data_IF_797408992578
#
_entry.id   IF_797408992578
#
_cell.length_a   1.000
_cell.length_b   1.000
_cell.length_c   1.000
_cell.angle_alpha   90.00
_cell.angle_beta   90.00
_cell.angle_gamma   90.00
#
_symmetry.space_group_name_H-M   'P 1'
#
loop_
_entity.id
_entity.type
_entity.pdbx_description
1 polymer ?
#
# COMPACT_ATOMS: atom_id res chain seq x y z
N UNK A 1 13.75 -49.96 -34.93
CA UNK A 1 13.29 -49.47 -33.49
C UNK A 1 13.97 -48.23 -33.63
N UNK A 2 13.26 -46.90 -33.47
CA UNK A 2 13.98 -46.10 -32.81
C UNK A 2 13.04 -45.38 -31.86
N UNK A 3 13.55 -45.66 -30.97
CA UNK A 3 12.98 -44.72 -29.64
C UNK A 3 13.33 -43.26 -30.03
N UNK A 4 12.53 -42.57 -29.85
CA UNK A 4 12.17 -41.17 -29.63
C UNK A 4 12.10 -40.88 -28.41
N UNK A 5 13.37 -39.98 -28.31
CA UNK A 5 12.96 -39.16 -26.87
C UNK A 5 11.78 -38.34 -26.81
N UNK A 6 11.19 -38.72 -25.39
CA UNK A 6 10.29 -38.48 -25.03
C UNK A 6 10.77 -37.22 -24.60
N UNK A 7 9.87 -36.29 -25.47
CA UNK A 7 9.77 -35.25 -24.49
C UNK A 7 8.62 -34.93 -24.05
N UNK A 8 9.23 -34.52 -22.31
CA UNK A 8 8.08 -34.71 -20.89
C UNK A 8 7.80 -33.05 -21.57
N UNK A 9 6.86 -32.95 -21.93
CA UNK A 9 6.28 -31.42 -21.72
C UNK A 9 6.25 -31.13 -20.41
N UNK A 10 7.16 -30.07 -20.53
CA UNK A 10 7.40 -29.22 -19.59
C UNK A 10 5.97 -28.43 -19.33
N UNK A 11 4.98 -29.26 -18.66
CA UNK A 11 3.73 -28.11 -18.47
C UNK A 11 4.00 -27.21 -17.42
N UNK A 12 3.86 -26.24 -17.81
CA UNK A 12 4.36 -24.70 -18.17
C UNK A 12 4.88 -24.22 -15.99
N UNK A 13 5.92 -24.10 -16.06
CA UNK A 13 6.78 -24.04 -14.58
C UNK A 13 6.28 -22.67 -14.28
N UNK A 14 5.83 -21.65 -15.14
CA UNK A 14 5.57 -20.32 -15.20
C UNK A 14 4.68 -19.62 -14.12
N UNK A 15 3.26 -20.67 -14.73
CA UNK A 15 2.38 -20.35 -13.79
C UNK A 15 2.25 -20.68 -12.10
N UNK A 16 3.24 -21.99 -12.17
CA UNK A 16 3.07 -22.72 -10.49
C UNK A 16 3.88 -21.22 -9.46
N UNK A 17 4.88 -20.98 -10.39
CA UNK A 17 5.66 -19.83 -9.54
C UNK A 17 4.92 -18.77 -9.11
N UNK A 18 4.46 -18.21 -9.94
CA UNK A 18 3.52 -16.68 -9.64
C UNK A 18 2.41 -17.09 -8.91
N UNK A 19 1.91 -18.29 -8.36
CA UNK A 19 0.96 -18.94 -7.51
C UNK A 19 1.81 -18.66 -6.10
N UNK A 20 2.93 -19.53 -6.10
CA UNK A 20 3.81 -19.18 -5.11
C UNK A 20 3.89 -18.21 -4.77
N UNK A 21 4.59 -17.28 -5.33
CA UNK A 21 5.31 -15.78 -4.76
C UNK A 21 3.55 -14.74 -4.51
N UNK A 22 3.11 -15.19 -4.77
CA UNK A 22 1.37 -14.72 -4.49
C UNK A 22 0.91 -14.90 -3.12
N UNK A 23 1.12 -16.56 -3.01
CA UNK A 23 0.48 -16.99 -1.46
C UNK A 23 1.50 -16.49 -0.45
N UNK A 24 3.19 -16.64 -0.91
CA UNK A 24 3.97 -16.11 -0.10
C UNK A 24 3.87 -14.49 0.26
N UNK A 25 3.41 -13.72 -0.83
CA UNK A 25 3.13 -12.38 -0.58
C UNK A 25 1.98 -11.88 0.37
N UNK A 26 0.23 -12.78 -0.11
CA UNK A 26 -0.56 -12.50 0.79
C UNK A 26 0.11 -12.96 2.45
N UNK A 27 0.92 -13.43 2.74
CA UNK A 27 0.67 -14.09 3.73
C UNK A 27 1.64 -13.38 4.63
N UNK A 28 2.94 -12.36 4.23
CA UNK A 28 3.49 -11.33 4.21
C UNK A 28 2.96 -10.26 4.50
N UNK A 29 2.02 -9.87 3.52
CA UNK A 29 1.05 -8.55 3.72
C UNK A 29 0.29 -8.54 4.73
N UNK A 30 -0.67 -9.91 5.29
CA UNK A 30 -0.93 -10.04 6.02
C UNK A 30 -0.39 -9.79 7.81
N UNK A 31 0.83 -10.45 8.06
CA UNK A 31 2.02 -10.08 9.04
C UNK A 31 2.25 -8.54 9.22
N UNK A 32 3.05 -7.96 7.71
CA UNK A 32 2.53 -6.35 7.95
C UNK A 32 1.63 -6.03 8.71
N UNK A 33 0.63 -6.07 8.10
CA UNK A 33 -0.51 -5.31 8.55
C UNK A 33 -0.67 -5.11 10.06
N UNK A 34 -0.63 -6.34 10.59
CA UNK A 34 -0.73 -6.74 12.31
C UNK A 34 0.52 -5.93 12.82
N UNK A 35 1.75 -6.01 12.25
CA UNK A 35 3.18 -5.15 12.47
C UNK A 35 2.57 -3.73 12.52
N UNK A 36 1.61 -3.14 11.90
CA UNK A 36 1.89 -1.78 11.49
C UNK A 36 0.98 -1.52 12.72
N UNK A 37 0.03 -2.36 12.69
CA UNK A 37 -0.85 -1.99 13.53
C UNK A 37 -0.17 -2.07 15.23
N UNK A 38 0.40 -2.90 15.66
CA UNK A 38 1.15 -2.93 16.68
C UNK A 38 1.88 -1.43 17.02
N UNK A 39 2.47 -1.52 16.05
CA UNK A 39 3.58 0.12 15.85
C UNK A 39 2.39 1.33 15.93
N UNK A 40 1.44 1.51 15.46
CA UNK A 40 0.33 2.62 15.62
C UNK A 40 -0.30 2.42 17.04
N UNK A 41 -0.59 1.24 18.07
CA UNK A 41 -1.00 1.01 18.96
C UNK A 41 -0.94 2.59 20.29
N UNK A 42 1.00 2.64 20.43
CA UNK A 42 1.35 3.51 21.73
C UNK A 42 1.36 4.78 21.30
N UNK A 43 1.25 5.14 19.38
CA UNK A 43 1.77 7.06 19.55
C UNK A 43 0.21 7.29 18.77
N UNK A 44 -1.25 6.37 18.96
CA UNK A 44 -2.40 6.70 18.41
C UNK A 44 -2.53 7.49 16.54
N UNK A 45 -3.32 8.22 16.34
CA UNK A 45 -3.63 8.73 15.13
C UNK A 45 -3.13 10.24 15.44
N UNK A 46 -2.13 10.53 14.10
CA UNK A 46 -1.81 12.22 13.98
C UNK A 46 -2.88 13.24 14.50
N UNK A 47 -2.44 14.06 14.95
CA UNK A 47 -3.53 14.94 15.47
C UNK A 47 -3.93 15.91 14.07
N UNK A 48 -5.09 16.90 13.95
CA UNK A 48 -5.38 17.47 12.45
C UNK A 48 -4.40 18.71 12.84
N UNK A 49 -4.26 19.31 11.77
CA UNK A 49 -3.64 20.58 11.59
C UNK A 49 -2.04 20.76 11.55
N UNK A 50 -1.38 21.55 10.51
CA UNK A 50 0.03 21.17 10.17
C UNK A 50 0.93 21.40 11.39
N UNK A 51 1.09 22.34 12.45
CA UNK A 51 1.52 22.62 13.18
C UNK A 51 2.07 21.55 14.14
N UNK A 52 0.35 20.96 14.56
CA UNK A 52 -0.08 19.59 15.70
C UNK A 52 1.08 18.50 15.08
N UNK A 53 0.33 18.31 13.73
CA UNK A 53 1.56 17.11 12.71
C UNK A 53 2.91 16.97 13.29
N UNK A 54 3.32 18.47 12.81
CA UNK A 54 4.98 18.83 12.48
C UNK A 54 5.40 18.15 14.35
N UNK A 55 4.78 18.81 15.11
CA UNK A 55 5.03 18.40 16.50
C UNK A 55 4.79 17.47 17.01
N UNK A 56 3.81 16.10 16.42
CA UNK A 56 3.53 15.06 16.99
C UNK A 56 4.39 13.83 15.75
N UNK A 57 4.31 14.04 15.06
CA UNK A 57 5.69 13.42 14.11
C UNK A 57 7.24 13.68 14.42
N UNK A 58 7.70 14.23 15.14
CA UNK A 58 8.72 15.33 15.89
C UNK A 58 9.57 14.10 16.54
N UNK A 59 8.04 14.24 17.91
CA UNK A 59 8.43 13.07 18.79
C UNK A 59 8.17 11.91 18.69
N UNK A 60 8.04 11.30 17.51
CA UNK A 60 7.77 9.77 17.09
C UNK A 60 8.59 9.79 15.69
N UNK A 61 9.19 10.00 15.44
CA UNK A 61 9.72 10.41 14.00
C UNK A 61 10.16 8.78 13.54
N UNK A 62 11.34 8.07 13.93
CA UNK A 62 11.81 6.58 14.28
C UNK A 62 10.30 6.01 13.83
N UNK A 63 9.51 5.79 14.85
CA UNK A 63 8.11 4.77 14.62
C UNK A 63 7.30 5.29 13.17
N UNK A 64 7.29 6.68 12.74
CA UNK A 64 6.86 6.78 11.33
C UNK A 64 7.44 6.55 10.34
N UNK A 65 8.62 6.57 9.99
CA UNK A 65 9.89 6.20 9.06
C UNK A 65 9.00 4.63 9.03
N UNK A 66 9.23 3.30 10.19
CA UNK A 66 8.78 2.28 10.45
C UNK A 66 7.87 2.36 9.87
N UNK A 67 6.58 3.06 10.09
CA UNK A 67 5.32 2.56 9.54
C UNK A 67 5.05 3.01 8.16
N UNK A 68 5.92 4.32 7.90
CA UNK A 68 5.95 4.25 6.11
C UNK A 68 6.69 3.26 5.37
N UNK A 69 7.55 2.86 6.07
CA UNK A 69 8.42 1.71 4.65
C UNK A 69 7.60 0.43 4.70
N UNK A 70 7.29 0.06 5.97
CA UNK A 70 6.31 -0.69 6.04
C UNK A 70 5.35 -0.45 5.10
N UNK A 71 4.25 0.11 5.00
CA UNK A 71 3.11 0.43 4.61
C UNK A 71 3.58 0.51 2.89
N UNK A 72 4.89 1.00 2.26
CA UNK A 72 5.33 1.07 0.78
C UNK A 72 5.89 -0.40 0.86
N UNK A 73 6.00 -1.36 1.81
CA UNK A 73 6.17 -2.64 1.16
C UNK A 73 4.96 -3.44 1.44
N UNK A 74 4.04 -2.88 1.82
CA UNK A 74 2.24 -3.43 1.29
C UNK A 74 2.45 -3.20 0.39
N UNK A 75 2.34 -2.05 -0.39
CA UNK A 75 1.52 -2.02 -1.27
C UNK A 75 2.84 -2.65 -3.12
N UNK A 76 3.69 -2.88 -2.64
CA UNK A 76 4.26 -3.76 -3.65
C UNK A 76 4.06 -5.13 -3.55
N UNK A 77 3.80 -5.41 -2.12
CA UNK A 77 3.08 -6.94 -2.21
C UNK A 77 1.64 -7.34 -2.82
N UNK A 78 1.38 -6.04 -2.81
CA UNK A 78 -0.32 -6.16 -3.74
C UNK A 78 -0.03 -6.68 -4.79
N UNK A 79 0.90 -6.35 -5.52
CA UNK A 79 1.19 -6.60 -7.03
C UNK A 79 1.55 -8.23 -7.56
N UNK A 80 2.05 -8.84 -6.88
CA UNK A 80 2.07 -10.16 -6.61
C UNK A 80 0.84 -11.15 -6.48
N UNK A 81 0.06 -10.30 -5.12
CA UNK A 81 -1.04 -10.85 -5.06
C UNK A 81 -2.19 -10.95 -6.27
N UNK A 82 -2.43 -9.33 -6.67
CA UNK A 82 -3.42 -9.66 -7.22
C UNK A 82 -2.97 -10.06 -8.66
N UNK A 83 -2.06 -10.08 -9.34
CA UNK A 83 -0.93 -10.57 -9.89
C UNK A 83 -1.42 -12.63 -10.79
N UNK A 84 -1.30 -12.71 -9.09
CA UNK A 84 -1.59 -14.21 -8.79
C UNK A 84 -3.18 -14.92 -8.44
N UNK A 85 -4.31 -13.92 -8.46
CA UNK A 85 -5.92 -13.38 -8.41
C UNK A 85 -5.97 -13.40 -9.67
N UNK A 86 -5.59 -13.19 -10.34
CA UNK A 86 -5.89 -12.87 -11.74
C UNK A 86 -5.74 -13.71 -12.64
N UNK A 87 -4.55 -14.28 -12.92
CA UNK A 87 -3.97 -15.90 -12.98
C UNK A 87 -4.92 -17.28 -12.84
N UNK A 88 -5.44 -17.42 -11.26
CA UNK A 88 -6.10 -17.78 -10.86
C UNK A 88 -7.15 -17.97 -11.35
N UNK A 89 -8.46 -16.70 -11.10
CA UNK A 89 -9.98 -16.46 -11.55
C UNK A 89 -9.89 -15.88 -12.71
N UNK A 90 -9.04 -15.62 -13.99
CA UNK A 90 -9.71 -14.93 -15.10
C UNK A 90 -10.55 -16.53 -15.97
N UNK A 91 -10.27 -17.53 -15.39
CA UNK A 91 -10.86 -18.48 -16.25
C UNK A 91 -12.34 -18.39 -16.05
N UNK A 92 -12.70 -17.54 -14.78
CA UNK A 92 -14.52 -17.96 -14.03
C UNK A 92 -14.80 -16.62 -14.86
N UNK A 93 -14.26 -15.22 -14.98
CA UNK A 93 -14.27 -14.04 -15.47
C UNK A 93 -13.19 -13.30 -15.55
N UNK A 94 -12.29 -13.03 -16.89
CA UNK A 94 -11.80 -12.08 -17.18
C UNK A 94 -12.29 -10.85 -17.37
N UNK A 95 -13.54 -10.72 -17.55
CA UNK A 95 -13.17 -9.16 -17.42
C UNK A 95 -13.34 -8.27 -16.00
N UNK A 96 -14.25 -9.23 -15.04
CA UNK A 96 -14.27 -8.60 -13.29
C UNK A 96 -12.77 -8.83 -12.86
N UNK A 97 -12.01 -9.98 -13.38
CA UNK A 97 -10.76 -10.38 -13.15
C UNK A 97 -9.55 -8.80 -13.58
N UNK A 98 -9.66 -8.59 -14.97
CA UNK A 98 -9.10 -7.35 -14.77
C UNK A 98 -9.52 -5.89 -14.55
N UNK A 99 -10.89 -6.01 -14.15
CA UNK A 99 -11.36 -4.16 -13.32
C UNK A 99 -10.53 -4.56 -12.42
N UNK A 100 -11.11 -5.82 -11.28
CA UNK A 100 -10.34 -5.85 -9.75
C UNK A 100 -9.08 -5.68 -9.84
N UNK A 101 -8.10 -6.08 -10.68
CA UNK A 101 -6.91 -6.04 -10.61
C UNK A 101 -6.28 -4.09 -11.05
N UNK A 102 -7.11 -3.83 -12.13
CA UNK A 102 -7.03 -2.08 -12.42
C UNK A 102 -7.41 -1.39 -11.38
N UNK A 103 -8.11 -1.80 -10.44
CA UNK A 103 -8.36 -0.85 -8.88
C UNK A 103 -7.36 -1.30 -8.26
N UNK A 104 -7.09 -2.64 -7.82
CA UNK A 104 -5.66 -2.75 -7.03
C UNK A 104 -4.41 -1.86 -7.63
N UNK A 105 -3.84 -2.15 -8.93
CA UNK A 105 -2.76 -1.24 -9.61
C UNK A 105 -3.19 -0.12 -9.19
N UNK A 106 -4.23 0.99 -9.34
CA UNK A 106 -4.80 1.80 -9.10
C UNK A 106 -4.62 2.53 -7.64
N UNK A 107 -5.09 1.80 -6.57
CA UNK A 107 -5.04 1.81 -5.42
C UNK A 107 -3.13 1.76 -4.98
N UNK A 108 -2.60 1.12 -5.37
CA UNK A 108 -1.03 1.03 -4.86
C UNK A 108 -0.05 2.57 -5.52
N UNK A 109 -1.02 2.80 -6.92
CA UNK A 109 -0.07 4.35 -7.73
C UNK A 109 -0.49 5.35 -6.52
N UNK A 110 -2.00 5.16 -6.06
CA UNK A 110 -2.40 6.18 -5.32
C UNK A 110 -2.13 6.86 -4.26
N UNK A 111 -1.82 5.38 -3.87
CA UNK A 111 -1.33 5.70 -2.16
C UNK A 111 -0.13 5.70 -2.31
N UNK A 112 0.83 5.16 -3.18
CA UNK A 112 1.71 6.00 -2.89
C UNK A 112 2.75 7.39 -3.41
N UNK A 113 1.67 7.74 -4.36
CA UNK A 113 1.82 9.29 -4.29
C UNK A 113 1.35 9.95 -3.49
N UNK A 114 -0.40 9.56 -3.03
CA UNK A 114 -0.69 10.40 -2.38
C UNK A 114 -0.70 10.53 -0.98
N UNK A 115 -0.79 9.43 -0.84
CA UNK A 115 -0.61 9.39 1.36
C UNK A 115 0.81 8.91 1.59
N UNK A 116 2.10 8.03 1.11
CA UNK A 116 2.98 7.57 1.69
C UNK A 116 3.96 8.57 1.36
N UNK A 117 4.00 9.46 -0.08
CA UNK A 117 4.90 10.82 -0.23
C UNK A 117 4.28 12.04 0.67
N UNK A 118 3.36 12.13 1.14
CA UNK A 118 3.22 13.00 1.82
C UNK A 118 3.20 13.33 3.04
N UNK A 119 2.97 11.73 4.08
CA UNK A 119 3.49 11.38 4.92
C UNK A 119 5.08 11.68 4.91
N UNK A 120 5.85 10.88 3.96
CA UNK A 120 7.34 11.47 3.85
C UNK A 120 7.86 12.69 4.23
N UNK A 121 7.08 14.17 3.49
CA UNK A 121 7.17 15.07 3.25
C UNK A 121 7.12 15.81 5.10
N UNK A 122 5.89 15.10 5.24
CA UNK A 122 5.32 15.89 6.86
C UNK A 122 6.40 15.34 7.94
N UNK A 123 7.50 14.01 7.84
CA UNK A 123 8.37 13.34 8.55
C UNK A 123 9.25 14.23 8.45
N UNK A 124 10.04 14.50 6.90
CA UNK A 124 11.18 15.78 6.46
C UNK A 124 10.66 16.88 6.90
N UNK A 125 10.05 17.50 6.95
CA UNK A 125 9.44 18.97 7.44
C UNK A 125 9.26 19.04 9.52
N UNK A 126 9.26 18.17 9.81
CA UNK A 126 9.01 17.67 10.98
C UNK A 126 10.34 17.94 11.96
N UNK A 127 11.05 17.05 11.13
CA UNK A 127 12.91 17.08 11.87
C UNK A 127 13.41 18.48 11.64
N UNK A 128 12.75 19.25 10.41
CA UNK A 128 13.06 20.50 9.82
C UNK A 128 12.86 21.62 11.26
N UNK A 129 11.11 21.58 11.57
CA UNK A 129 11.14 22.34 12.38
C UNK A 129 11.57 22.16 14.05
N UNK A 130 11.86 20.77 14.42
CA UNK A 130 12.26 20.62 16.11
C UNK A 130 13.54 21.39 15.69
N UNK A 131 13.98 21.16 14.35
CA UNK A 131 15.58 21.78 14.46
C UNK A 131 15.72 23.76 14.25
N UNK A 132 14.35 24.23 14.30
CA UNK A 132 14.00 25.63 13.42
C UNK A 132 14.85 26.43 14.83
N UNK A 133 15.58 27.71 14.44
CA UNK A 133 16.54 28.18 15.60
C UNK A 133 15.17 29.11 15.99
N UNK A 134 14.76 29.30 15.29
CA UNK A 134 13.53 30.80 15.61
C UNK A 134 12.33 31.11 14.98
N UNK A 135 11.00 31.30 15.10
CA UNK A 135 9.71 31.91 15.16
C UNK A 135 9.70 31.79 13.77
N UNK A 136 10.41 32.55 12.84
CA UNK A 136 10.23 32.67 11.47
C UNK A 136 10.31 32.04 10.61
N UNK A 137 11.45 30.87 10.50
CA UNK A 137 11.62 29.17 10.23
C UNK A 137 10.64 28.39 10.53
N UNK A 138 10.01 28.49 11.78
CA UNK A 138 8.87 27.68 12.13
C UNK A 138 7.66 27.64 11.62
N UNK A 139 7.23 29.39 11.57
CA UNK A 139 5.98 29.75 10.49
C UNK A 139 6.21 28.90 9.03
N UNK A 140 7.41 29.51 8.66
CA UNK A 140 7.89 29.06 7.16
C UNK A 140 7.22 27.41 6.78
N UNK A 141 7.39 26.64 7.75
CA UNK A 141 7.79 25.52 7.58
C UNK A 141 6.41 24.66 8.45
N UNK A 142 5.84 25.32 9.30
CA UNK A 142 4.33 25.04 9.36
C UNK A 142 3.40 25.44 7.98
N UNK A 143 3.91 26.75 7.42
CA UNK A 143 3.24 27.09 6.31
C UNK A 143 3.02 26.42 5.08
N UNK A 144 4.76 25.38 4.87
CA UNK A 144 5.40 24.31 4.14
C UNK A 144 4.25 22.96 4.29
N UNK A 145 4.23 22.63 5.67
CA UNK A 145 3.38 21.34 5.90
C UNK A 145 1.29 21.72 5.89
N UNK A 146 1.14 23.00 5.36
CA UNK A 146 -0.28 23.33 5.01
C UNK A 146 -0.76 21.89 4.00
N UNK A 147 0.04 22.13 2.72
CA UNK A 147 -0.22 21.29 1.68
C UNK A 147 -0.01 20.20 1.90
N UNK A 148 0.49 19.74 2.39
CA UNK A 148 0.19 17.59 2.80
C UNK A 148 -0.57 17.35 4.07
N UNK A 149 -0.65 18.37 5.07
CA UNK A 149 -1.89 17.69 5.50
C UNK A 149 -2.60 18.12 5.24
N UNK A 150 -3.27 18.63 4.44
CA UNK A 150 -4.60 19.32 3.95
C UNK A 150 -4.72 18.11 3.09
N UNK A 151 -4.17 17.40 2.53
CA UNK A 151 -4.25 16.38 1.11
C UNK A 151 -4.32 15.25 2.17
N UNK A 152 -3.82 14.88 3.31
CA UNK A 152 -3.87 13.80 4.15
C UNK A 152 -5.29 13.91 4.71
N UNK A 153 -6.16 14.86 5.22
CA UNK A 153 -7.36 14.96 5.65
C UNK A 153 -8.15 15.18 4.61
N UNK A 154 -8.54 15.42 3.29
CA UNK A 154 -9.23 15.19 2.25
C UNK A 154 -9.90 14.28 1.99
N UNK A 155 -11.48 14.06 2.32
CA UNK A 155 -12.34 13.11 2.12
C UNK A 155 -12.10 12.49 0.58
N UNK A 156 -11.39 13.35 -0.12
CA UNK A 156 -10.42 12.55 -1.62
C UNK A 156 -9.49 11.31 -1.34
N UNK A 157 -9.05 11.67 0.04
CA UNK A 157 -8.09 10.55 -0.38
C UNK A 157 -8.53 9.36 0.20
N UNK A 158 -9.80 9.30 0.95
CA UNK A 158 -10.29 7.79 1.19
C UNK A 158 -10.85 6.96 0.00
N UNK A 159 -11.65 8.13 -1.10
CA UNK A 159 -11.78 7.50 -2.05
C UNK A 159 -10.92 6.41 -2.75
N UNK A 160 -9.65 7.41 -2.62
CA UNK A 160 -8.39 6.73 -3.78
C UNK A 160 -7.42 5.58 -2.76
N UNK A 161 -7.61 6.04 -1.56
CA UNK A 161 -6.90 4.81 -0.89
C UNK A 161 -7.82 3.37 -0.21
N UNK A 162 -8.92 3.96 0.06
CA UNK A 162 -9.83 2.73 0.92
C UNK A 162 -11.12 1.93 0.14
N UNK A 163 -11.82 3.53 -0.85
CA UNK A 163 -12.31 2.41 -1.17
C UNK A 163 -12.10 2.09 -2.76
N UNK A 164 -11.24 2.32 -3.23
CA UNK A 164 -10.68 1.59 -4.84
C UNK A 164 -9.93 0.53 -4.58
N UNK A 165 -9.30 0.24 -3.61
CA UNK A 165 -8.64 -1.18 -2.95
C UNK A 165 -9.98 -1.95 -2.55
N UNK A 166 -10.58 -1.50 -1.96
CA UNK A 166 -12.08 -2.37 -1.15
C UNK A 166 -13.08 -3.02 -2.75
N UNK A 167 -13.36 -1.77 -3.58
CA UNK A 167 -14.14 -2.72 -4.66
C UNK A 167 -12.91 -3.23 -5.67
N UNK A 168 -11.83 -3.48 -5.78
CA UNK A 168 -11.19 -4.52 -6.60
C UNK A 168 -11.25 -5.91 -5.19
N UNK A 169 -11.01 -5.90 -4.31
CA UNK A 169 -11.20 -6.50 -3.37
C UNK A 169 -12.41 -7.52 -3.57
N UNK A 170 -13.64 -6.49 -3.18
CA UNK A 170 -15.12 -7.30 -3.28
C UNK A 170 -15.13 -7.63 -4.63
N UNK A 171 -14.76 -7.05 -5.71
CA UNK A 171 -14.92 -7.83 -7.02
C UNK A 171 -14.17 -9.47 -7.28
N UNK A 172 -13.60 -9.27 -6.65
CA UNK A 172 -12.19 -10.48 -6.55
C UNK A 172 -12.81 -11.60 -5.73
N UNK A 173 -13.67 -11.28 -4.57
CA UNK A 173 -14.46 -12.18 -3.78
C UNK A 173 -15.73 -12.72 -4.51
N UNK A 174 -16.35 -11.96 -5.07
CA UNK A 174 -17.45 -12.41 -6.31
C UNK A 174 -17.53 -12.90 -7.50
N UNK A 175 -16.21 -12.74 -7.70
CA UNK A 175 -15.77 -13.98 -8.89
C UNK A 175 -14.95 -15.40 -8.08
N UNK A 176 -14.29 -15.08 -7.16
CA UNK A 176 -14.29 -16.75 -6.14
C UNK A 176 -15.14 -17.50 -5.95
N UNK A 177 -16.61 -16.47 -5.89
CA UNK A 177 -17.96 -17.34 -4.96
C UNK A 177 -18.80 -17.84 -6.22
N UNK A 178 -17.97 -17.53 -7.75
CA UNK A 178 -18.75 -18.42 -8.97
C UNK A 178 -17.73 -19.39 -8.90
N UNK A 179 -16.58 -19.53 -8.56
CA UNK A 179 -15.59 -20.74 -9.32
C UNK A 179 -15.77 -21.92 -8.40
N UNK A 180 -16.68 -22.02 -7.06
CA UNK A 180 -16.81 -23.32 -6.11
C UNK A 180 -18.24 -23.65 -6.76
#
# INVERSE_FOLDING_TARGET
>A
MSVQPMMVNAVDSDGKWLYRVGGISALVLSVSYIVIIVLYVPIGAPPSGAEARLTYLAGNTALWWAILGLSVLTDFLFVPVALSLYLALKGINKNAMLLATACVGLFIVLDLAMTWTNYAALITLSGSYAAAANEAQRAALVAAASYPSAVLESSLLFAYNTLTLSVGILMTGFVMLKGI
#
